data_IF_832615394566
#
_entry.id   IF_832615394566
#
_cell.length_a   1.000
_cell.length_b   1.000
_cell.length_c   1.000
_cell.angle_alpha   90.00
_cell.angle_beta   90.00
_cell.angle_gamma   90.00
#
_symmetry.space_group_name_H-M   'P 1'
#
loop_
_entity.id
_entity.type
_entity.pdbx_description
1 polymer ?
#
# COMPACT_ATOMS: atom_id res chain seq x y z
N UNK A 1 15.58 -9.45 13.31
CA UNK A 1 15.39 -9.37 11.87
C UNK A 1 14.96 -8.15 11.42
N UNK A 2 15.23 -7.47 10.76
CA UNK A 2 14.74 -5.75 10.51
C UNK A 2 13.40 -6.14 9.77
N UNK A 3 11.99 -5.57 9.56
CA UNK A 3 11.58 -5.70 8.77
C UNK A 3 11.64 -5.05 7.15
N UNK A 4 11.62 -6.04 6.16
CA UNK A 4 11.39 -5.37 4.97
C UNK A 4 10.83 -4.53 4.31
N UNK A 5 10.66 -3.39 4.00
CA UNK A 5 9.77 -2.64 3.18
C UNK A 5 10.17 -2.18 1.74
N UNK A 6 9.50 -2.88 0.98
CA UNK A 6 9.31 -2.78 -0.20
C UNK A 6 9.19 -1.39 -0.86
N UNK A 7 10.04 -0.82 -1.88
CA UNK A 7 9.31 0.16 -2.51
C UNK A 7 8.10 -0.49 -3.56
N UNK A 8 7.21 1.05 -4.16
CA UNK A 8 5.76 0.34 -3.78
C UNK A 8 5.42 -0.40 -5.03
N UNK A 9 6.63 0.22 -5.88
CA UNK A 9 7.00 -0.57 -7.38
C UNK A 9 6.84 -1.79 -7.23
N UNK A 10 7.69 -2.55 -6.25
CA UNK A 10 8.10 -3.65 -6.36
C UNK A 10 6.57 -4.64 -5.49
N UNK A 11 5.89 -3.59 -5.05
CA UNK A 11 4.78 -4.85 -4.45
C UNK A 11 3.96 -5.55 -5.71
N UNK A 12 3.74 -6.57 -5.59
CA UNK A 12 2.85 -7.55 -6.53
C UNK A 12 1.63 -6.92 -6.91
N UNK A 13 0.75 -7.00 -8.08
CA UNK A 13 -1.01 -6.61 -7.90
C UNK A 13 -0.65 -5.34 -7.95
N UNK A 14 0.32 -4.35 -7.62
CA UNK A 14 0.10 -3.03 -8.74
C UNK A 14 0.27 -2.92 -9.47
N UNK A 15 -0.56 -1.96 -10.80
CA UNK A 15 -0.63 -1.79 -12.12
C UNK A 15 0.04 -0.71 -11.82
N UNK A 16 0.90 0.22 -12.54
CA UNK A 16 1.72 1.17 -13.29
C UNK A 16 0.82 2.43 -13.07
N UNK A 17 -0.12 2.79 -13.22
CA UNK A 17 -1.27 3.76 -12.99
C UNK A 17 -1.41 4.17 -11.80
N UNK A 18 -2.16 2.77 -10.72
CA UNK A 18 -1.95 2.69 -9.53
C UNK A 18 -1.00 3.12 -8.53
N UNK A 19 0.75 2.55 -9.23
CA UNK A 19 1.40 3.21 -8.62
C UNK A 19 2.06 4.40 -8.58
N UNK A 20 1.73 5.49 -9.82
CA UNK A 20 1.75 6.79 -9.25
C UNK A 20 0.50 7.20 -9.09
N UNK A 21 -0.45 6.72 -8.60
CA UNK A 21 -1.45 6.93 -7.92
C UNK A 21 -0.90 7.14 -6.43
N UNK A 22 -0.25 5.87 -5.91
CA UNK A 22 -0.50 6.01 -4.40
C UNK A 22 1.15 7.19 -4.43
N UNK A 23 2.35 6.79 -5.40
CA UNK A 23 3.37 7.96 -5.34
C UNK A 23 2.83 9.54 -5.06
N UNK A 24 1.65 9.77 -6.09
CA UNK A 24 1.12 11.27 -5.84
C UNK A 24 0.46 11.44 -4.47
N UNK A 25 0.20 10.79 -3.60
CA UNK A 25 -0.38 10.51 -2.66
C UNK A 25 0.84 10.74 -1.49
N UNK A 26 1.91 10.63 -2.01
CA UNK A 26 3.43 10.45 -0.74
C UNK A 26 3.79 8.80 -0.42
N UNK A 27 3.24 8.09 -1.17
CA UNK A 27 3.29 6.73 -0.79
C UNK A 27 4.53 6.11 -1.71
N UNK A 28 5.86 5.38 -0.77
CA UNK A 28 6.78 5.47 -1.61
C UNK A 28 7.11 4.18 -1.78
N UNK A 29 7.05 3.84 -0.43
CA UNK A 29 6.92 2.40 0.10
C UNK A 29 5.86 1.34 0.35
N UNK A 30 5.87 -0.13 1.29
CA UNK A 30 5.04 -0.75 1.63
C UNK A 30 5.02 0.08 3.09
N UNK A 31 5.84 0.74 3.75
CA UNK A 31 5.65 1.21 5.55
C UNK A 31 4.46 2.47 5.48
N UNK A 32 4.74 3.18 4.28
CA UNK A 32 4.23 4.17 4.06
C UNK A 32 2.66 3.92 3.81
N UNK A 33 2.71 3.53 3.21
CA UNK A 33 0.63 2.40 2.63
C UNK A 33 0.07 2.00 3.89
N UNK A 34 1.03 1.16 4.58
CA UNK A 34 0.17 0.97 5.75
C UNK A 34 0.31 2.35 7.23
N UNK A 35 1.60 2.61 7.19
CA UNK A 35 0.78 4.39 8.10
C UNK A 35 -0.12 5.24 7.55
N UNK A 36 -0.27 5.30 6.69
CA UNK A 36 -1.77 5.75 5.77
C UNK A 36 -2.64 5.39 5.58
N UNK A 37 -2.91 3.76 6.33
CA UNK A 37 -3.30 3.01 6.45
C UNK A 37 -4.43 2.42 8.14
N UNK A 38 -3.95 3.13 8.76
CA UNK A 38 -4.00 2.27 10.42
C UNK A 38 -5.38 2.01 10.73
N UNK A 39 -6.13 2.91 9.94
CA UNK A 39 -8.07 2.50 10.26
C UNK A 39 -8.64 2.33 9.41
N UNK A 40 -10.45 1.99 9.72
CA UNK A 40 -11.03 2.01 8.53
C UNK A 40 -10.90 3.18 8.16
N UNK A 41 -11.59 3.96 8.71
CA UNK A 41 -11.68 5.95 8.12
C UNK A 41 -10.41 6.20 7.22
N UNK A 42 -8.91 5.81 7.70
CA UNK A 42 -7.81 6.39 6.79
C UNK A 42 -8.12 5.46 5.69
N UNK A 43 -8.55 4.38 5.63
CA UNK A 43 -8.45 3.48 4.32
C UNK A 43 -9.69 4.00 3.04
N UNK A 44 -10.89 4.41 4.11
CA UNK A 44 -11.81 4.71 2.72
C UNK A 44 -11.58 6.10 2.57
N UNK A 45 -10.84 6.91 3.21
CA UNK A 45 -10.29 8.16 2.86
C UNK A 45 -9.58 8.07 1.81
N UNK A 46 -8.41 6.86 2.19
CA UNK A 46 -7.15 6.86 0.25
C UNK A 46 -8.03 6.21 -0.39
N UNK A 47 -8.85 5.29 -0.46
CA UNK A 47 -9.71 4.51 -1.42
C UNK A 47 -10.37 5.74 -2.20
N UNK A 48 -11.08 6.75 -1.40
CA UNK A 48 -11.69 7.64 -1.92
C UNK A 48 -10.70 8.77 -2.66
N UNK A 49 -9.68 9.43 -2.29
CA UNK A 49 -8.32 9.91 -2.84
C UNK A 49 -8.06 9.42 -4.18
N UNK A 50 -7.79 7.83 -3.85
CA UNK A 50 -7.51 7.37 -5.68
C UNK A 50 -8.83 6.63 -6.27
N UNK A 51 -9.86 7.36 -6.16
CA UNK A 51 -11.21 6.82 -6.62
C UNK A 51 -11.08 5.48 -6.80
N UNK A 52 -10.36 5.00 -6.18
CA UNK A 52 -10.69 3.14 -6.11
C UNK A 52 -11.39 2.08 -5.32
N UNK A 53 -11.99 1.48 -5.59
CA UNK A 53 -12.74 0.59 -4.51
C UNK A 53 -11.98 0.16 -3.30
N UNK A 54 -12.51 0.10 -2.62
CA UNK A 54 -11.97 -0.18 -1.13
C UNK A 54 -11.25 -1.83 -1.01
N UNK A 55 -12.16 -2.51 -1.79
CA UNK A 55 -11.36 -3.92 -2.08
C UNK A 55 -10.29 -4.22 -2.63
N UNK A 56 -9.59 -3.38 -3.57
CA UNK A 56 -8.06 -3.24 -4.03
C UNK A 56 -7.54 -2.63 -2.94
N UNK A 57 -7.74 -1.22 -2.53
CA UNK A 57 -6.64 -1.21 -1.68
C UNK A 57 -6.26 -2.38 -0.14
N UNK A 58 -8.02 -2.88 0.54
CA UNK A 58 -7.64 -3.41 1.06
C UNK A 58 -6.59 -4.76 0.90
N UNK A 59 -6.34 -5.21 -0.61
CA UNK A 59 -5.33 -6.40 -1.27
C UNK A 59 -3.98 -5.64 -0.96
N UNK A 60 -4.31 -4.51 -1.14
CA UNK A 60 -2.41 -3.87 -1.62
C UNK A 60 -1.67 -3.81 -0.50
N UNK A 61 -3.04 -3.64 0.95
CA UNK A 61 -2.61 -3.35 2.19
C UNK A 61 -1.93 -5.11 2.76
N UNK A 62 -2.79 -5.63 2.79
CA UNK A 62 -2.38 -7.32 3.15
C UNK A 62 -1.21 -7.78 2.58
N UNK A 63 -0.99 -7.42 1.18
CA UNK A 63 0.34 -7.36 0.27
C UNK A 63 1.83 -6.83 1.37
N UNK A 64 1.24 -5.49 1.43
CA UNK A 64 2.42 -4.46 2.28
C UNK A 64 2.57 -5.15 3.25
N UNK A 65 1.83 -5.98 4.02
CA UNK A 65 1.78 -6.21 5.65
C UNK A 65 2.60 -8.26 5.23
N UNK A 66 2.42 -8.51 4.37
CA UNK A 66 2.86 -9.76 3.78
C UNK A 66 4.58 -9.72 3.76
N UNK A 67 4.66 -8.57 2.81
CA UNK A 67 6.18 -8.23 2.36
C UNK A 67 6.70 -7.62 3.85
N UNK A 68 6.04 -7.84 4.80
CA UNK A 68 7.47 -7.30 5.71
C UNK A 68 7.70 -8.48 6.59
N UNK A 69 7.08 -9.41 6.17
CA UNK A 69 7.73 -11.02 7.00
C UNK A 69 9.37 -11.15 6.19
N UNK A 70 10.01 -11.32 6.55
CA UNK A 70 11.58 -11.82 5.68
C UNK A 70 10.95 -13.15 5.13
N UNK A 71 11.34 -13.05 4.17
CA UNK A 71 11.33 -14.47 3.81
C UNK A 71 12.93 -15.41 3.81
N UNK A 72 12.42 -16.68 4.48
CA UNK A 72 13.51 -17.12 5.12
C UNK A 72 14.53 -18.04 3.90
#
# INVERSE_FOLDING_TARGET
MQPQYWVIDLLPGLMLSEQKLLKAQGIENTLDLLKQTPTLKSKIDLAGKLKLHQKHLNKWIALADLARIPKW
#
